data_IF_451850014255
#
_entry.id   IF_451850014255
#
_cell.length_a   1.000
_cell.length_b   1.000
_cell.length_c   1.000
_cell.angle_alpha   90.00
_cell.angle_beta   90.00
_cell.angle_gamma   90.00
#
_symmetry.space_group_name_H-M   'P 1'
#
loop_
_entity.id
_entity.type
_entity.pdbx_description
1 polymer ?
#
# COMPACT_ATOMS: atom_id res chain seq x y z
N UNK A 1 -14.67 -41.24 72.27
CA UNK A 1 -15.00 -40.98 71.49
C UNK A 1 -14.27 -40.02 70.28
N UNK A 2 -14.13 -39.98 69.69
CA UNK A 2 -13.67 -39.17 68.65
C UNK A 2 -14.76 -38.76 67.89
N UNK A 3 -14.36 -37.59 66.92
CA UNK A 3 -14.74 -36.92 66.11
C UNK A 3 -13.97 -35.88 65.62
N UNK A 4 -12.86 -35.84 64.95
CA UNK A 4 -11.92 -35.40 64.27
C UNK A 4 -12.84 -35.18 63.28
N UNK A 5 -13.18 -33.35 62.48
CA UNK A 5 -13.49 -33.23 61.48
C UNK A 5 -12.14 -32.71 60.97
N UNK A 6 -11.24 -33.58 59.82
CA UNK A 6 -10.58 -33.30 59.09
C UNK A 6 -11.10 -32.30 58.16
N UNK A 7 -10.95 -31.22 57.90
CA UNK A 7 -10.69 -29.96 56.98
C UNK A 7 -9.56 -30.36 56.22
N UNK A 8 -9.32 -30.53 55.15
CA UNK A 8 -8.42 -30.94 54.22
C UNK A 8 -8.20 -29.39 53.68
N UNK A 9 -7.07 -28.47 53.82
CA UNK A 9 -6.49 -27.40 52.82
C UNK A 9 -6.13 -28.44 51.52
N UNK A 10 -6.68 -28.31 50.32
CA UNK A 10 -6.54 -28.18 48.71
C UNK A 10 -5.79 -26.99 48.63
N UNK A 11 -4.43 -26.84 49.25
CA UNK A 11 -3.50 -25.82 48.37
C UNK A 11 -3.19 -26.27 47.25
N UNK A 12 -3.82 -26.65 46.23
CA UNK A 12 -3.86 -26.98 45.17
C UNK A 12 -3.87 -25.62 44.47
N UNK A 13 -2.35 -25.50 44.06
CA UNK A 13 -2.15 -24.31 42.67
C UNK A 13 -2.98 -23.64 42.40
N UNK A 14 -1.99 -22.43 42.32
CA UNK A 14 -2.06 -21.20 41.27
C UNK A 14 -1.01 -20.02 41.75
N UNK A 15 0.11 -20.90 41.82
CA UNK A 15 1.62 -20.12 41.36
C UNK A 15 1.32 -19.52 39.80
N UNK A 16 1.18 -18.28 39.91
CA UNK A 16 0.90 -17.48 38.70
C UNK A 16 2.28 -17.34 38.15
N UNK A 17 2.75 -18.57 37.63
CA UNK A 17 3.67 -18.28 36.93
C UNK A 17 3.65 -17.16 36.06
N UNK A 18 4.26 -16.03 37.23
CA UNK A 18 4.87 -14.66 35.68
C UNK A 18 5.83 -15.45 34.71
N UNK A 19 5.03 -16.34 34.01
CA UNK A 19 5.39 -16.54 32.35
C UNK A 19 6.02 -15.30 32.66
N UNK A 20 7.72 -14.90 32.29
CA UNK A 20 7.97 -14.22 32.04
C UNK A 20 7.40 -12.94 30.39
N UNK A 21 7.07 -12.05 30.44
CA UNK A 21 6.87 -11.36 29.20
C UNK A 21 8.12 -11.79 29.04
N UNK A 22 7.83 -12.23 27.41
CA UNK A 22 8.74 -12.86 26.73
C UNK A 22 8.48 -11.23 25.75
N UNK A 23 10.20 -10.63 26.34
CA UNK A 23 10.75 -9.84 25.61
C UNK A 23 10.54 -9.97 23.87
N UNK A 24 10.19 -9.29 23.14
CA UNK A 24 9.59 -9.11 21.95
C UNK A 24 11.24 -9.14 21.44
N UNK A 25 11.33 -10.29 20.36
CA UNK A 25 12.67 -9.95 19.58
C UNK A 25 12.84 -8.25 18.82
N UNK A 26 13.74 -7.52 19.40
CA UNK A 26 13.88 -6.57 18.45
C UNK A 26 15.35 -6.03 17.74
N UNK A 27 15.74 -5.62 16.71
CA UNK A 27 16.90 -5.41 15.94
C UNK A 27 16.51 -4.11 15.52
N UNK A 28 17.90 -3.35 14.96
CA UNK A 28 17.64 -2.44 14.24
C UNK A 28 19.02 -2.63 13.08
N UNK A 29 18.26 -2.18 11.84
CA UNK A 29 19.51 -2.18 10.30
C UNK A 29 18.59 -0.81 9.99
N UNK A 30 19.63 0.17 9.69
CA UNK A 30 19.86 0.94 8.72
C UNK A 30 18.01 2.12 9.03
N UNK A 31 18.11 2.38 10.39
CA UNK A 31 16.93 3.43 10.44
C UNK A 31 16.07 2.72 10.69
N UNK A 32 16.01 1.28 10.16
CA UNK A 32 14.56 0.39 10.32
C UNK A 32 14.80 -0.25 11.70
N UNK A 33 13.66 -0.07 12.52
CA UNK A 33 13.18 -0.81 14.11
C UNK A 33 12.13 -2.27 13.51
N UNK A 34 12.72 -3.03 13.92
CA UNK A 34 11.59 -4.18 13.72
C UNK A 34 11.65 -5.14 15.34
N UNK A 35 10.62 -4.81 15.63
CA UNK A 35 9.74 -5.73 16.94
C UNK A 35 8.94 -7.02 16.43
N UNK A 36 9.34 -8.38 16.95
CA UNK A 36 8.59 -8.96 16.61
C UNK A 36 8.07 -9.95 18.55
N UNK A 37 6.80 -9.73 18.63
CA UNK A 37 6.00 -9.54 20.01
C UNK A 37 4.78 -11.17 20.08
N UNK A 38 5.52 -12.13 18.60
CA UNK A 38 4.41 -13.30 18.79
C UNK A 38 5.36 -14.07 19.02
N UNK A 39 5.60 -15.04 20.51
CA UNK A 39 6.37 -16.57 20.19
C UNK A 39 5.17 -17.73 20.14
N UNK A 40 4.00 -17.43 20.51
CA UNK A 40 2.90 -18.57 20.56
C UNK A 40 1.92 -18.08 19.65
N UNK A 41 1.90 -16.58 18.67
CA UNK A 41 0.61 -17.26 17.65
C UNK A 41 1.34 -16.00 16.85
N UNK A 42 1.50 -16.64 15.40
CA UNK A 42 1.60 -15.77 14.20
C UNK A 42 1.10 -15.56 13.41
N UNK A 43 1.32 -14.55 12.46
CA UNK A 43 0.45 -13.98 10.52
C UNK A 43 1.27 -14.94 9.84
N UNK A 44 2.12 -15.37 9.77
CA UNK A 44 3.48 -16.20 8.92
C UNK A 44 3.56 -14.96 7.90
N UNK A 45 3.75 -13.77 8.86
CA UNK A 45 4.98 -12.63 7.94
C UNK A 45 5.85 -12.34 8.71
N UNK A 46 7.44 -12.30 7.48
CA UNK A 46 8.66 -11.35 8.09
C UNK A 46 8.73 -10.13 7.87
N UNK A 47 9.81 -9.40 8.36
CA UNK A 47 10.09 -8.09 7.83
C UNK A 47 10.02 -7.89 6.14
N UNK A 48 10.49 -9.12 5.56
CA UNK A 48 10.52 -8.60 4.09
C UNK A 48 9.12 -8.97 3.81
N UNK A 49 7.98 -9.36 3.91
CA UNK A 49 6.74 -9.10 3.30
C UNK A 49 6.31 -7.89 4.08
N UNK A 50 6.47 -7.48 4.77
CA UNK A 50 6.14 -6.08 5.52
C UNK A 50 6.50 -5.40 4.83
N UNK A 51 7.73 -4.94 4.15
CA UNK A 51 8.58 -3.74 3.22
C UNK A 51 7.86 -4.13 1.98
N UNK A 52 7.24 -5.25 1.42
CA UNK A 52 6.67 -5.27 0.11
C UNK A 52 5.25 -4.47 0.40
N UNK A 53 4.61 -4.30 1.54
CA UNK A 53 3.28 -3.57 1.37
C UNK A 53 3.75 -2.32 1.08
N UNK A 54 5.21 -1.57 1.54
CA UNK A 54 5.10 0.30 1.38
C UNK A 54 5.91 0.40 0.37
N UNK A 55 6.09 1.62 0.29
CA UNK A 55 7.46 2.46 -0.94
C UNK A 55 8.53 1.69 -0.46
N UNK A 56 9.39 1.81 -1.52
CA UNK A 56 10.83 1.94 -0.99
C UNK A 56 11.57 3.50 -0.60
N UNK A 57 12.39 3.32 0.05
CA UNK A 57 13.11 4.31 0.76
C UNK A 57 13.35 5.88 -0.65
N UNK A 58 13.55 5.20 -2.16
CA UNK A 58 14.15 5.84 -2.41
C UNK A 58 12.81 6.07 -3.68
N UNK A 59 11.53 5.58 -3.77
CA UNK A 59 10.00 5.21 -4.85
C UNK A 59 9.44 6.20 -4.77
N UNK A 60 9.44 7.85 -3.92
CA UNK A 60 8.63 8.30 -3.91
C UNK A 60 9.81 9.73 -4.51
N UNK A 61 9.77 10.48 -5.78
CA UNK A 61 10.23 11.74 -5.40
C UNK A 61 9.95 12.46 -5.62
N UNK A 62 11.05 13.96 -4.69
CA UNK A 62 11.16 15.01 -4.06
C UNK A 62 11.31 14.52 -2.52
N UNK A 63 11.13 13.21 -1.65
CA UNK A 63 10.87 12.54 -0.57
C UNK A 63 12.51 11.72 -0.15
N UNK A 64 12.80 12.05 0.99
CA UNK A 64 13.77 11.19 1.60
C UNK A 64 13.29 10.47 2.60
N UNK A 65 13.69 9.10 3.45
CA UNK A 65 13.30 8.61 4.41
C UNK A 65 14.64 8.98 5.30
N UNK A 66 14.52 9.64 6.31
CA UNK A 66 15.49 10.66 7.13
C UNK A 66 15.59 9.97 8.36
N UNK A 67 15.97 9.64 8.82
CA UNK A 67 16.22 8.73 10.15
C UNK A 67 15.37 10.19 11.60
N UNK A 68 14.50 9.73 12.50
CA UNK A 68 14.67 10.59 13.39
C UNK A 68 15.59 11.04 14.17
N UNK A 69 15.79 12.27 14.49
CA UNK A 69 17.06 12.52 15.25
C UNK A 69 16.96 12.25 16.50
N UNK A 70 16.20 11.45 17.02
CA UNK A 70 15.64 11.51 18.78
C UNK A 70 16.02 10.14 19.28
N UNK A 71 15.19 8.90 17.76
CA UNK A 71 15.38 7.70 18.32
C UNK A 71 16.06 6.65 16.74
N UNK A 72 16.49 7.43 15.84
CA UNK A 72 17.50 6.96 14.71
C UNK A 72 16.38 6.00 14.17
N UNK A 73 14.89 6.65 13.58
CA UNK A 73 14.41 5.53 12.81
C UNK A 73 13.49 6.29 12.05
N UNK A 74 13.61 5.58 10.43
CA UNK A 74 12.26 6.17 9.89
C UNK A 74 11.41 5.31 8.94
N UNK A 75 11.62 3.96 9.92
CA UNK A 75 10.50 2.51 9.65
C UNK A 75 10.97 1.90 10.92
N UNK A 76 9.38 1.59 11.28
CA UNK A 76 9.04 0.59 12.41
C UNK A 76 8.70 -0.93 11.49
N UNK A 77 8.94 -1.48 12.11
CA UNK A 77 8.07 -3.21 11.15
C UNK A 77 7.73 -4.22 12.46
N UNK A 78 6.35 -3.44 13.04
CA UNK A 78 5.83 -4.43 14.36
C UNK A 78 5.17 -5.91 13.67
N UNK A 79 5.97 -6.62 13.64
CA UNK A 79 5.54 -8.23 13.84
C UNK A 79 4.57 -8.93 14.83
N UNK A 80 3.47 -9.83 14.60
CA UNK A 80 2.83 -10.54 15.47
C UNK A 80 2.34 -9.47 16.71
N UNK A 81 1.83 -8.65 16.53
CA UNK A 81 1.32 -7.61 18.06
C UNK A 81 0.09 -8.40 19.06
N UNK A 82 0.48 -8.31 19.86
CA UNK A 82 -0.60 -9.38 20.64
C UNK A 82 -0.48 -11.29 20.33
N UNK A 83 0.72 -11.20 20.02
CA UNK A 83 0.82 -13.06 19.40
C UNK A 83 0.99 -13.87 20.51
N UNK A 84 2.03 -13.21 21.68
CA UNK A 84 1.81 -14.27 22.85
C UNK A 84 0.56 -13.85 23.95
N UNK A 85 -0.40 -13.34 23.40
CA UNK A 85 -1.55 -13.50 23.67
C UNK A 85 -2.70 -14.90 23.38
N UNK A 86 -2.81 -15.76 23.69
CA UNK A 86 -4.14 -16.94 23.23
C UNK A 86 -5.08 -16.54 23.10
N UNK A 87 -5.37 -14.93 23.47
CA UNK A 87 -6.68 -14.17 22.45
C UNK A 87 -6.67 -12.97 22.67
N UNK A 88 -7.47 -12.46 21.50
CA UNK A 88 -6.96 -11.14 21.31
C UNK A 88 -6.57 -10.73 19.43
N UNK A 89 -6.91 -9.83 19.09
CA UNK A 89 -6.74 -9.82 17.78
C UNK A 89 -5.01 -9.63 17.98
N UNK A 90 -4.64 -10.73 16.62
CA UNK A 90 -3.42 -10.63 15.87
C UNK A 90 -3.44 -9.43 14.81
N UNK A 91 -1.87 -9.25 14.61
CA UNK A 91 -1.64 -8.11 14.09
C UNK A 91 -0.10 -7.82 13.71
N UNK A 92 0.25 -7.54 12.32
CA UNK A 92 1.39 -7.30 12.04
C UNK A 92 1.11 -5.31 11.29
N UNK A 93 2.20 -4.45 11.38
CA UNK A 93 2.32 -3.46 10.66
C UNK A 93 3.73 -2.93 10.29
N UNK A 94 3.62 -2.14 9.62
CA UNK A 94 4.72 -1.40 8.93
C UNK A 94 4.76 0.00 9.01
N UNK A 95 5.15 1.23 9.36
CA UNK A 95 5.44 2.58 9.44
C UNK A 95 6.48 2.80 8.84
N UNK A 96 6.42 3.99 8.07
CA UNK A 96 7.42 4.29 7.46
C UNK A 96 7.19 5.90 6.80
N UNK A 97 8.32 6.96 7.72
CA UNK A 97 8.16 8.29 7.44
C UNK A 97 8.86 8.68 6.60
N UNK A 98 8.52 9.65 5.68
CA UNK A 98 9.35 10.56 4.62
C UNK A 98 9.38 11.86 5.11
N UNK A 99 10.52 12.39 4.44
CA UNK A 99 10.16 14.04 4.25
C UNK A 99 10.87 14.31 2.94
N UNK A 100 9.68 15.76 3.01
CA UNK A 100 9.84 16.23 1.43
C UNK A 100 11.14 17.09 1.66
N UNK A 101 12.05 16.44 0.70
CA UNK A 101 13.56 17.65 0.60
C UNK A 101 13.16 18.64 0.60
N UNK A 102 12.35 19.36 -0.25
CA UNK A 102 12.10 21.28 -0.29
C UNK A 102 11.14 22.17 0.92
N UNK A 103 9.98 21.33 1.34
CA UNK A 103 9.27 21.69 2.37
C UNK A 103 9.30 21.17 3.81
N UNK A 104 10.25 20.45 3.63
CA UNK A 104 9.93 19.57 5.02
C UNK A 104 9.04 19.14 5.77
N UNK A 105 7.93 18.87 4.49
CA UNK A 105 6.44 17.97 5.53
C UNK A 105 6.97 16.73 5.11
N UNK A 106 6.14 16.29 6.40
CA UNK A 106 6.56 15.07 6.61
C UNK A 106 5.51 14.11 6.32
N UNK A 107 5.46 13.00 5.11
CA UNK A 107 5.20 11.81 4.56
C UNK A 107 4.51 10.70 6.12
N UNK A 108 3.56 10.09 6.08
CA UNK A 108 3.93 8.88 6.58
C UNK A 108 2.88 8.05 6.26
N UNK A 109 3.30 7.20 5.88
CA UNK A 109 2.58 5.67 5.29
C UNK A 109 2.76 4.72 6.30
N UNK A 110 1.37 4.05 6.80
CA UNK A 110 1.01 2.87 7.49
C UNK A 110 0.45 2.05 7.64
N UNK A 111 0.44 0.43 7.08
CA UNK A 111 -0.22 -0.71 6.81
C UNK A 111 -0.10 -1.86 7.87
N UNK A 112 -0.94 -2.03 8.11
CA UNK A 112 -1.55 -2.99 9.37
C UNK A 112 -2.11 -4.19 8.46
N UNK A 113 -1.85 -5.04 8.99
CA UNK A 113 -2.52 -6.59 8.39
C UNK A 113 -3.05 -7.59 9.75
N UNK A 114 -3.85 -8.16 9.77
CA UNK A 114 -4.40 -8.61 10.47
C UNK A 114 -4.47 -10.19 10.53
N UNK A 115 -5.55 -10.73 11.35
CA UNK A 115 -5.35 -12.20 10.96
C UNK A 115 -6.74 -12.74 10.57
N UNK A 116 -7.59 -11.62 10.55
CA UNK A 116 -8.83 -11.81 9.96
C UNK A 116 -9.17 -11.11 9.41
N UNK A 117 -10.28 -10.43 8.18
CA UNK A 117 -10.75 -9.60 7.54
C UNK A 117 -10.69 -8.32 8.22
N UNK A 118 -9.98 -7.51 7.67
CA UNK A 118 -9.82 -6.30 8.91
C UNK A 118 -11.04 -5.28 9.57
N UNK A 119 -12.35 -5.76 8.74
CA UNK A 119 -14.15 -5.25 9.18
C UNK A 119 -13.84 -5.50 10.20
N UNK A 120 -13.45 -6.80 10.94
CA UNK A 120 -13.74 -7.02 11.83
C UNK A 120 -13.84 -6.14 13.38
N UNK A 121 -12.02 -5.75 13.19
CA UNK A 121 -11.00 -4.80 13.93
C UNK A 121 -11.66 -3.32 13.94
N UNK A 122 -11.45 -2.88 12.69
CA UNK A 122 -11.47 -1.45 12.01
C UNK A 122 -12.54 -1.05 11.01
N UNK A 123 -13.33 -0.41 10.96
CA UNK A 123 -14.16 0.77 10.22
C UNK A 123 -14.62 1.85 10.33
N UNK A 124 -15.08 2.35 9.87
CA UNK A 124 -15.38 3.87 9.72
C UNK A 124 -16.02 4.64 10.67
N UNK A 125 -17.02 3.73 11.08
CA UNK A 125 -18.08 4.09 12.63
C UNK A 125 -16.59 4.53 13.94
N UNK A 126 -15.52 2.88 14.09
CA UNK A 126 -14.78 3.35 15.04
C UNK A 126 -13.85 4.54 15.10
N UNK A 127 -13.87 4.45 13.71
CA UNK A 127 -12.24 5.62 13.58
C UNK A 127 -13.82 7.48 14.12
N UNK A 128 -14.74 7.41 13.77
CA UNK A 128 -16.05 8.80 14.20
C UNK A 128 -16.00 8.79 15.43
N UNK A 129 -16.53 8.01 16.01
CA UNK A 129 -16.47 8.19 17.23
C UNK A 129 -15.60 8.18 18.37
N UNK A 130 -14.41 7.89 17.71
CA UNK A 130 -13.05 8.25 18.54
C UNK A 130 -12.23 9.89 18.45
N UNK A 131 -12.60 10.69 17.60
CA UNK A 131 -11.81 11.89 16.90
C UNK A 131 -12.89 13.14 16.96
N UNK A 132 -12.47 13.91 17.09
CA UNK A 132 -12.72 15.59 17.35
C UNK A 132 -13.01 15.88 15.81
N UNK A 133 -12.41 15.53 15.17
CA UNK A 133 -12.16 15.49 13.49
C UNK A 133 -13.12 14.60 12.78
N UNK A 134 -14.42 15.11 12.27
CA UNK A 134 -15.18 14.21 11.78
C UNK A 134 -14.57 13.50 10.59
N UNK A 135 -14.42 11.82 10.29
CA UNK A 135 -13.97 11.87 8.89
C UNK A 135 -14.58 12.14 7.64
N UNK A 136 -14.75 12.11 6.42
CA UNK A 136 -15.71 12.18 5.34
C UNK A 136 -15.03 11.22 4.82
N UNK A 137 -16.44 9.82 4.58
CA UNK A 137 -16.44 8.81 3.64
C UNK A 137 -15.70 9.70 2.02
N UNK A 138 -15.41 8.10 1.86
CA UNK A 138 -14.87 8.32 0.38
C UNK A 138 -13.53 9.04 -0.09
N UNK A 139 -13.19 8.56 -0.99
CA UNK A 139 -11.67 8.89 -1.58
C UNK A 139 -11.76 10.69 -1.91
N UNK A 140 -10.36 10.98 -2.76
CA UNK A 140 -10.46 12.61 -3.10
C UNK A 140 -11.23 12.71 -4.37
N UNK A 141 -11.07 11.76 -5.15
CA UNK A 141 -11.04 11.76 -6.43
C UNK A 141 -12.57 11.19 -6.38
N UNK A 142 -13.53 10.75 -5.16
CA UNK A 142 -14.61 10.10 -5.29
C UNK A 142 -14.72 8.70 -5.86
N UNK A 143 -13.65 8.08 -6.63
CA UNK A 143 -13.36 7.16 -6.75
C UNK A 143 -13.05 5.78 -5.74
N UNK A 144 -13.89 4.21 -5.76
CA UNK A 144 -14.01 3.58 -4.72
C UNK A 144 -12.44 2.74 -4.58
N UNK A 145 -12.06 3.17 -3.51
CA UNK A 145 -10.52 2.99 -2.78
C UNK A 145 -10.63 1.65 -1.67
N UNK A 146 -10.43 0.44 -1.62
CA UNK A 146 -10.61 -0.54 -0.75
C UNK A 146 -11.99 -1.02 -1.17
N UNK A 147 -12.45 -1.59 0.09
CA UNK A 147 -13.53 -2.32 0.45
C UNK A 147 -14.11 -0.71 1.62
N UNK A 148 -13.57 -0.25 1.84
CA UNK A 148 -13.92 1.06 2.75
C UNK A 148 -12.83 2.01 2.50
N UNK A 149 -13.45 3.00 2.63
CA UNK A 149 -12.49 4.55 2.40
C UNK A 149 -13.10 5.77 2.72
N UNK A 150 -11.96 6.58 3.89
CA UNK A 150 -12.50 7.99 4.43
C UNK A 150 -11.06 8.47 4.23
N UNK A 151 -11.21 10.00 4.59
CA UNK A 151 -10.47 10.90 4.96
C UNK A 151 -10.08 11.94 5.57
N UNK A 152 -9.64 12.54 6.06
CA UNK A 152 -9.44 13.59 7.18
C UNK A 152 -9.02 14.63 6.15
N UNK A 153 -9.85 16.08 6.68
CA UNK A 153 -9.47 17.06 5.60
C UNK A 153 -8.72 16.30 4.25
N UNK A 154 -7.74 17.28 3.59
CA UNK A 154 -6.82 17.35 2.29
C UNK A 154 -5.87 16.56 2.69
N UNK A 155 -4.98 16.26 4.09
CA UNK A 155 -3.94 15.91 4.35
C UNK A 155 -3.76 14.09 4.93
N UNK A 156 -5.38 13.22 4.93
CA UNK A 156 -4.98 12.32 4.84
C UNK A 156 -6.04 11.41 4.18
N UNK A 157 -6.22 10.12 4.36
CA UNK A 157 -6.64 8.99 3.77
C UNK A 157 -6.31 7.52 4.74
N UNK A 158 -7.29 7.21 5.14
CA UNK A 158 -7.60 5.65 5.13
C UNK A 158 -8.35 4.68 4.43
N UNK A 159 -7.82 3.55 4.14
CA UNK A 159 -8.86 2.65 3.46
C UNK A 159 -8.67 1.24 4.28
N UNK A 160 -9.46 0.42 3.70
CA UNK A 160 -9.09 -0.90 3.99
C UNK A 160 -8.94 -2.16 2.80
N UNK A 161 -8.95 -3.09 2.83
CA UNK A 161 -8.59 -3.57 1.37
C UNK A 161 -8.15 -5.39 2.68
N UNK A 162 -9.19 -6.17 2.29
CA UNK A 162 -9.04 -7.87 2.94
C UNK A 162 -8.45 -8.01 3.95
N UNK A 163 -7.79 -7.70 4.60
CA UNK A 163 -6.79 -8.23 5.80
C UNK A 163 -6.41 -7.10 6.28
N UNK A 164 -6.10 -5.95 5.42
CA UNK A 164 -4.90 -4.93 5.43
C UNK A 164 -5.80 -3.85 5.28
N UNK A 165 -5.53 -2.83 6.86
CA UNK A 165 -5.86 -1.46 6.63
C UNK A 165 -4.30 -0.21 6.22
N UNK A 166 -4.92 0.26 5.56
CA UNK A 166 -3.72 1.56 5.03
C UNK A 166 -4.28 3.35 5.85
N UNK A 167 -3.06 3.74 6.17
CA UNK A 167 -3.63 4.65 6.56
C UNK A 167 -1.84 5.87 5.90
N UNK A 168 -2.98 6.70 5.05
CA UNK A 168 -1.49 8.03 4.75
C UNK A 168 -2.05 8.80 5.45
N UNK A 169 -0.29 9.37 5.60
CA UNK A 169 -0.90 11.11 6.13
C UNK A 169 0.40 12.17 5.84
N UNK A 170 -0.53 12.96 5.29
CA UNK A 170 0.79 13.92 5.13
C UNK A 170 0.59 14.87 6.49
N UNK A 171 1.61 15.38 7.42
CA UNK A 171 2.01 16.09 8.31
C UNK A 171 2.34 17.31 8.02
N UNK A 172 1.46 18.09 7.68
CA UNK A 172 1.27 19.54 8.04
C UNK A 172 0.62 20.30 8.52
N UNK A 173 1.36 21.72 8.95
CA UNK A 173 0.80 22.92 10.04
C UNK A 173 -0.47 23.67 10.19
N UNK A 174 -0.57 23.67 8.41
CA UNK A 174 -1.86 24.01 7.67
C UNK A 174 -2.31 23.12 6.59
N UNK A 175 -3.73 23.50 6.60
CA UNK A 175 -4.14 22.77 5.55
C UNK A 175 -4.26 23.24 4.16
N UNK A 176 -4.80 24.39 4.29
CA UNK A 176 -4.82 25.35 3.14
C UNK A 176 -3.45 25.22 1.84
N UNK A 177 -2.12 25.05 2.96
CA UNK A 177 -1.36 24.90 1.92
C UNK A 177 -0.96 23.72 0.80
N UNK A 178 -1.94 22.59 1.16
CA UNK A 178 -2.10 21.60 0.02
C UNK A 178 -3.18 21.66 -1.06
N UNK A 179 -2.66 21.24 -1.84
CA UNK A 179 -3.54 20.64 -3.06
C UNK A 179 -5.07 19.70 -2.63
N UNK A 180 -5.36 19.22 -3.59
CA UNK A 180 -6.98 19.14 -3.54
C UNK A 180 -6.77 17.41 -3.16
N UNK A 181 -5.28 16.98 -2.24
CA UNK A 181 -5.16 15.97 -1.82
C UNK A 181 -5.10 14.05 -2.94
N UNK A 182 -5.25 14.87 -4.23
CA UNK A 182 -4.42 14.09 -5.47
C UNK A 182 -3.73 13.24 -5.41
N UNK A 183 -2.54 13.62 -4.66
CA UNK A 183 -1.05 13.37 -4.58
C UNK A 183 -1.35 12.09 -3.46
N UNK A 184 -2.23 12.46 -2.17
CA UNK A 184 -2.39 11.54 -1.20
C UNK A 184 -3.10 10.42 -1.81
N UNK A 185 -4.21 10.30 -2.95
CA UNK A 185 -4.52 9.40 -3.02
C UNK A 185 -4.02 8.77 -4.32
N UNK A 186 -3.27 9.21 -5.17
CA UNK A 186 -1.96 7.88 -6.20
C UNK A 186 -0.92 7.50 -5.54
N UNK A 187 -0.60 7.77 -3.83
CA UNK A 187 0.21 7.04 -2.80
C UNK A 187 -0.84 5.94 -2.40
N UNK A 188 -2.13 5.46 -2.22
CA UNK A 188 -2.62 5.22 -1.80
C UNK A 188 -3.30 3.71 -2.76
N UNK A 189 -3.29 4.48 -3.72
CA UNK A 189 -3.53 3.35 -5.30
C UNK A 189 -2.58 2.58 -5.62
N UNK A 190 -1.43 2.94 -5.11
CA UNK A 190 0.12 2.19 -5.01
C UNK A 190 0.33 1.15 -4.56
N UNK A 191 -0.46 1.48 -2.63
CA UNK A 191 -0.26 0.87 -1.49
C UNK A 191 -1.26 -0.47 -1.81
N UNK A 192 -2.49 -0.07 -2.50
CA UNK A 192 -3.40 -0.56 -2.83
C UNK A 192 -3.31 -2.29 -3.60
N UNK A 193 -2.19 -1.38 -5.16
CA UNK A 193 -1.77 -2.61 -5.58
C UNK A 193 -0.81 -3.33 -5.10
N UNK A 194 0.02 -2.71 -4.33
CA UNK A 194 1.30 -3.86 -3.85
C UNK A 194 0.45 -4.93 -2.90
N UNK A 195 -1.14 -4.90 -1.66
CA UNK A 195 -1.71 -5.38 -1.37
C UNK A 195 -2.08 -6.77 -1.75
N UNK A 196 -2.51 -6.57 -3.14
CA UNK A 196 -3.70 -6.87 -4.15
C UNK A 196 -2.34 -8.06 -4.79
N UNK A 197 -1.24 -7.68 -5.27
CA UNK A 197 0.10 -8.59 -5.77
C UNK A 197 1.00 -9.04 -4.29
N UNK A 198 0.31 -8.74 -3.26
CA UNK A 198 1.05 -9.63 -2.12
C UNK A 198 1.50 -10.93 -2.42
N UNK A 199 2.25 -11.79 -2.31
CA UNK A 199 2.65 -13.59 -1.92
C UNK A 199 1.37 -14.16 -0.85
N UNK A 200 1.75 -13.42 -0.18
CA UNK A 200 0.44 -14.14 1.07
C UNK A 200 -1.10 -13.67 0.94
N UNK A 201 -1.20 -13.59 -0.28
CA UNK A 201 -2.87 -13.06 -0.86
C UNK A 201 -3.51 -12.22 0.25
N UNK A 202 -2.92 -10.88 0.86
CA UNK A 202 -3.09 -10.67 2.19
C UNK A 202 -4.55 -9.65 1.17
N UNK A 203 -4.77 -9.00 0.38
CA UNK A 203 -5.68 -8.56 -0.23
C UNK A 203 -7.00 -9.62 -0.70
N UNK A 204 -7.79 -8.83 -1.70
CA UNK A 204 -9.38 -9.71 -2.24
C UNK A 204 -8.62 -10.07 -3.19
N UNK A 205 -8.76 -11.88 -3.15
CA UNK A 205 -8.54 -12.45 -4.44
C UNK A 205 -8.70 -12.34 -5.94
N UNK A 206 -7.84 -11.49 -6.35
CA UNK A 206 -7.73 -11.39 -7.94
C UNK A 206 -7.44 -12.21 -8.74
N UNK A 207 -8.40 -12.36 -9.81
CA UNK A 207 -8.65 -13.24 -10.99
C UNK A 207 -7.19 -13.14 -11.65
N UNK A 208 -5.92 -13.15 -12.02
CA UNK A 208 -5.30 -12.93 -12.98
C UNK A 208 -5.43 -12.14 -14.55
N UNK A 209 -5.10 -11.58 -14.77
CA UNK A 209 -5.27 -10.62 -16.41
C UNK A 209 -3.85 -11.24 -17.38
N UNK A 210 -4.44 -11.47 -18.24
CA UNK A 210 -3.84 -12.10 -19.55
C UNK A 210 -3.60 -10.55 -20.65
N UNK A 211 -2.69 -10.52 -20.69
CA UNK A 211 -2.32 -9.29 -21.68
C UNK A 211 -1.63 -10.28 -22.89
N UNK A 212 -2.47 -10.01 -24.51
CA UNK A 212 -1.90 -10.08 -25.24
C UNK A 212 -1.58 -9.39 -26.11
N UNK A 213 -0.31 -9.36 -26.97
CA UNK A 213 0.13 -8.89 -28.02
C UNK A 213 0.15 -9.42 -29.07
N UNK A 214 -0.16 -8.77 -30.34
CA UNK A 214 -0.17 -9.41 -31.17
C UNK A 214 -0.94 -10.84 -31.56
N UNK A 215 -1.46 -11.23 -30.62
CA UNK A 215 -2.27 -12.04 -30.14
C UNK A 215 -1.33 -13.68 -29.26
N UNK A 216 -0.30 -13.21 -28.81
CA UNK A 216 0.99 -13.14 -27.98
C UNK A 216 0.45 -12.87 -26.57
N UNK A 217 0.78 -14.16 -26.04
CA UNK A 217 0.69 -13.79 -24.37
C UNK A 217 1.74 -13.15 -23.33
N UNK A 218 2.47 -11.79 -23.98
CA UNK A 218 3.16 -11.67 -22.99
C UNK A 218 3.59 -11.08 -21.66
N UNK A 219 2.77 -11.01 -20.42
CA UNK A 219 2.78 -11.51 -19.55
C UNK A 219 1.30 -12.38 -18.38
N UNK A 220 1.68 -12.79 -18.07
CA UNK A 220 0.24 -13.25 -17.04
C UNK A 220 0.46 -12.86 -15.20
N UNK A 221 -0.57 -11.99 -14.94
CA UNK A 221 -0.35 -11.34 -13.64
C UNK A 221 0.11 -10.04 -13.56
N UNK A 222 0.80 -9.44 -14.67
CA UNK A 222 1.59 -8.60 -14.69
C UNK A 222 0.84 -7.04 -14.60
N UNK A 223 -0.61 -7.58 -15.26
CA UNK A 223 -1.85 -6.38 -15.55
C UNK A 223 -2.73 -6.80 -14.32
N UNK A 224 -3.54 -6.17 -13.70
CA UNK A 224 -4.49 -6.25 -12.57
C UNK A 224 -5.45 -4.76 -12.86
N UNK A 225 -7.11 -5.53 -12.31
CA UNK A 225 -7.75 -4.36 -12.63
C UNK A 225 -7.70 -3.60 -10.83
N UNK A 226 -7.68 -2.16 -10.82
CA UNK A 226 -8.20 -1.24 -9.73
C UNK A 226 -9.65 -0.70 -10.18
N UNK A 227 -9.90 -1.10 -9.08
CA UNK A 227 -12.01 -0.59 -9.47
C UNK A 227 -12.62 -0.78 -11.29
N UNK A 228 -11.85 -1.35 -11.73
CA UNK A 228 -12.47 -1.43 -13.07
C UNK A 228 -11.41 -1.13 -14.11
N UNK A 229 -10.50 -0.28 -13.52
CA UNK A 229 -9.55 0.21 -14.47
C UNK A 229 -8.38 -0.81 -14.74
N UNK A 230 -8.16 -1.09 -15.90
CA UNK A 230 -6.82 -1.87 -15.60
C UNK A 230 -5.59 -1.41 -15.62
N UNK A 231 -4.59 -1.27 -15.23
CA UNK A 231 -3.47 -0.91 -14.81
C UNK A 231 -2.24 -1.81 -15.13
N UNK A 232 -1.22 -2.16 -15.96
CA UNK A 232 0.21 -2.76 -15.68
C UNK A 232 1.11 -2.03 -16.11
N UNK A 233 2.15 -2.32 -15.68
CA UNK A 233 3.49 -1.99 -16.09
C UNK A 233 4.08 -1.62 -16.85
N UNK A 234 4.32 -0.18 -17.32
CA UNK A 234 5.31 0.47 -18.62
C UNK A 234 5.85 -0.65 -19.48
N UNK A 235 6.62 -1.86 -19.05
CA UNK A 235 7.44 -2.52 -19.65
C UNK A 235 6.98 -3.53 -20.33
N UNK A 236 5.50 -3.66 -20.22
CA UNK A 236 4.60 -4.56 -20.75
C UNK A 236 4.14 -3.95 -22.65
N UNK A 237 4.63 -2.87 -22.62
CA UNK A 237 4.24 -1.71 -23.92
C UNK A 237 5.38 -1.71 -25.10
N UNK A 238 6.41 -2.54 -24.56
CA UNK A 238 7.98 -2.64 -25.62
C UNK A 238 7.68 -3.71 -26.45
N UNK A 239 6.69 -4.79 -26.12
CA UNK A 239 6.56 -6.08 -26.97
C UNK A 239 5.32 -5.57 -27.97
N UNK A 240 4.74 -4.43 -27.52
CA UNK A 240 3.89 -3.65 -28.67
C UNK A 240 4.59 -2.85 -29.74
N UNK A 241 6.22 -2.82 -30.07
CA UNK A 241 7.22 -2.01 -30.39
C UNK A 241 7.30 -0.39 -30.04
N UNK A 242 7.08 -0.38 -28.40
CA UNK A 242 7.20 0.77 -28.13
C UNK A 242 8.67 1.03 -27.71
N UNK A 243 9.01 2.70 -28.04
CA UNK A 243 10.33 3.30 -27.23
C UNK A 243 10.20 3.43 -25.89
N UNK A 244 11.11 3.15 -24.95
CA UNK A 244 10.92 3.57 -23.47
C UNK A 244 11.69 4.93 -23.16
N UNK A 245 11.83 5.90 -22.67
CA UNK A 245 12.85 6.41 -21.81
C UNK A 245 12.14 6.96 -20.35
N UNK A 246 13.07 6.45 -19.76
CA UNK A 246 13.38 6.72 -18.30
C UNK A 246 14.58 7.92 -17.29
N UNK A 247 13.86 8.70 -16.98
CA UNK A 247 13.93 10.39 -16.43
C UNK A 247 13.77 10.12 -14.96
N UNK A 248 14.16 9.38 -14.50
CA UNK A 248 14.66 9.04 -12.33
C UNK A 248 15.53 9.80 -11.95
N UNK A 249 15.21 10.86 -11.30
CA UNK A 249 15.75 11.58 -10.86
C UNK A 249 15.00 11.95 -8.90
N UNK A 250 16.03 12.76 -8.06
CA UNK A 250 15.84 12.29 -6.61
C UNK A 250 14.22 13.06 -6.50
N UNK A 251 13.89 14.47 -7.59
CA UNK A 251 13.33 15.14 -7.33
C UNK A 251 11.60 14.47 -8.51
N UNK A 252 12.25 13.91 -9.58
CA UNK A 252 11.11 13.34 -10.49
C UNK A 252 11.19 12.26 -10.97
N UNK A 253 10.21 11.60 -11.47
CA UNK A 253 10.14 10.30 -12.15
C UNK A 253 9.27 9.94 -13.32
N UNK A 254 9.45 10.35 -14.26
CA UNK A 254 8.90 10.52 -15.83
C UNK A 254 9.48 9.20 -16.35
N UNK A 255 8.36 8.93 -17.48
CA UNK A 255 8.54 7.55 -18.11
C UNK A 255 7.99 8.43 -19.56
N UNK A 256 8.54 8.28 -20.97
CA UNK A 256 8.33 9.10 -22.19
C UNK A 256 8.43 7.43 -22.92
N UNK A 257 6.71 7.10 -23.42
CA UNK A 257 6.61 6.30 -24.36
C UNK A 257 6.35 6.44 -25.59
N UNK A 258 7.45 5.93 -26.98
CA UNK A 258 7.20 6.72 -28.13
C UNK A 258 6.87 5.22 -29.31
N UNK A 259 5.86 5.50 -29.93
CA UNK A 259 5.46 4.60 -31.27
C UNK A 259 4.93 5.15 -31.98
N UNK A 260 5.43 4.58 -33.84
CA UNK A 260 5.11 5.23 -35.08
C UNK A 260 4.81 6.80 -35.13
N UNK A 261 5.76 7.75 -34.73
CA UNK A 261 5.64 9.17 -34.06
C UNK A 261 4.58 9.85 -33.18
N UNK A 262 3.90 9.00 -32.44
CA UNK A 262 3.10 9.26 -31.40
C UNK A 262 3.76 9.02 -29.99
N UNK A 263 3.55 9.86 -29.37
CA UNK A 263 4.13 9.47 -27.58
C UNK A 263 3.84 10.37 -26.80
N UNK A 264 3.21 9.18 -25.43
CA UNK A 264 3.00 9.79 -24.18
C UNK A 264 4.26 10.08 -23.34
N UNK A 265 3.96 11.17 -22.77
CA UNK A 265 4.54 10.94 -21.06
C UNK A 265 3.80 11.40 -19.34
N UNK A 266 4.43 10.28 -18.81
CA UNK A 266 3.64 10.32 -17.68
C UNK A 266 4.76 10.19 -16.33
N UNK A 267 3.73 10.85 -15.48
CA UNK A 267 5.25 11.11 -14.25
C UNK A 267 4.78 10.45 -12.79
N UNK A 268 5.40 10.08 -12.14
CA UNK A 268 5.03 9.41 -10.70
C UNK A 268 3.92 9.48 -10.22
N UNK A 269 3.11 9.62 -9.45
CA UNK A 269 2.09 10.22 -8.44
C UNK A 269 1.07 10.95 -9.17
N UNK A 270 1.20 10.99 -10.81
CA UNK A 270 0.15 11.85 -11.57
C UNK A 270 -1.09 11.34 -11.91
N UNK A 271 -2.07 11.97 -11.57
CA UNK A 271 -3.54 11.76 -12.32
C UNK A 271 -3.71 12.45 -14.13
N UNK A 272 -2.43 12.44 -14.50
CA UNK A 272 -2.54 13.05 -16.13
C UNK A 272 -1.47 12.70 -16.52
N UNK A 273 -1.59 12.41 -18.34
CA UNK A 273 -0.78 12.11 -18.93
C UNK A 273 -0.74 13.38 -20.35
N UNK A 274 0.59 13.64 -20.62
CA UNK A 274 0.99 14.26 -21.68
C UNK A 274 0.87 13.76 -23.03
N UNK A 275 0.70 14.24 -24.07
CA UNK A 275 0.64 13.93 -25.59
C UNK A 275 0.99 14.88 -26.57
N UNK A 276 0.79 14.61 -27.36
CA UNK A 276 1.72 15.24 -28.79
C UNK A 276 -0.19 16.03 -29.22
N UNK A 277 -0.98 15.90 -28.56
CA UNK A 277 -2.58 16.86 -28.23
C UNK A 277 -2.70 17.99 -27.11
N UNK A 278 -1.89 17.85 -26.17
CA UNK A 278 -2.38 18.20 -25.00
C UNK A 278 -2.30 17.19 -23.78
N UNK A 279 -2.75 17.49 -22.67
CA UNK A 279 -3.08 16.77 -21.14
C UNK A 279 -4.09 15.63 -21.42
N UNK A 280 -3.86 15.27 -20.82
CA UNK A 280 -4.88 14.39 -20.57
C UNK A 280 -5.53 13.48 -19.23
N UNK A 281 -6.59 13.61 -18.90
CA UNK A 281 -7.09 13.28 -17.77
C UNK A 281 -7.12 11.46 -17.77
N UNK A 282 -6.46 10.94 -16.57
CA UNK A 282 -5.99 9.40 -16.11
C UNK A 282 -7.43 8.86 -15.34
N UNK A 283 -7.78 7.62 -15.65
CA UNK A 283 -8.76 7.65 -14.94
C UNK A 283 -8.51 6.56 -13.86
N UNK A 284 -7.11 6.13 -13.74
CA UNK A 284 -6.05 5.78 -12.26
C UNK A 284 -4.72 6.89 -12.59
N UNK A 285 -4.03 6.78 -11.17
CA UNK A 285 -3.21 7.65 -11.19
C UNK A 285 -1.63 6.74 -11.21
N UNK A 286 -0.50 7.41 -12.37
CA UNK A 286 0.38 6.79 -12.26
C UNK A 286 1.07 6.57 -11.01
N UNK A 287 1.90 5.14 -10.62
CA UNK A 287 2.67 4.88 -9.54
C UNK A 287 3.36 4.18 -9.30
N UNK A 288 4.91 4.15 -8.89
CA UNK A 288 5.80 3.68 -9.25
C UNK A 288 5.67 1.86 -8.34
N UNK A 289 6.21 0.94 -9.15
CA UNK A 289 6.12 -0.75 -8.77
C UNK A 289 7.39 -1.71 -8.74
N UNK A 290 8.58 -1.65 -8.16
CA UNK A 290 9.51 -2.56 -8.43
C UNK A 290 10.11 -2.09 -9.15
N UNK A 291 10.47 -0.36 -9.06
CA UNK A 291 11.60 0.10 -10.01
C UNK A 291 11.13 0.53 -11.31
N UNK A 292 9.56 0.06 -11.55
CA UNK A 292 8.77 0.77 -12.75
C UNK A 292 7.72 1.42 -12.76
N UNK A 293 6.82 2.29 -13.79
CA UNK A 293 5.78 3.28 -13.28
C UNK A 293 4.59 2.11 -13.76
N UNK A 294 3.80 2.12 -13.26
CA UNK A 294 2.78 1.48 -13.06
C UNK A 294 1.19 2.30 -14.30
N UNK A 295 0.67 1.87 -15.12
CA UNK A 295 0.16 2.93 -15.64
C UNK A 295 -1.40 2.02 -15.71
N UNK A 296 -2.27 3.00 -16.13
CA UNK A 296 -3.90 2.79 -16.88
C UNK A 296 -3.55 2.31 -18.54
N UNK A 297 -3.60 0.76 -18.33
CA UNK A 297 -3.23 0.45 -19.65
C UNK A 297 -3.80 0.31 -20.81
N UNK A 298 -4.63 0.63 -20.72
CA UNK A 298 -5.82 1.22 -22.33
C UNK A 298 -5.95 2.46 -22.43
N UNK A 299 -5.37 3.36 -21.40
CA UNK A 299 -5.62 4.77 -22.01
C UNK A 299 -3.98 5.20 -23.07
N UNK A 300 -2.73 4.80 -22.35
CA UNK A 300 -1.98 5.13 -22.58
C UNK A 300 -1.43 4.45 -24.41
N UNK A 301 -1.94 2.70 -23.96
CA UNK A 301 -2.02 1.86 -25.42
C UNK A 301 -2.73 3.20 -26.43
N UNK A 302 -3.91 3.16 -26.41
CA UNK A 302 -4.44 4.10 -27.18
C UNK A 302 -4.47 5.69 -27.52
N UNK A 303 -3.49 6.09 -26.57
CA UNK A 303 -2.60 7.43 -26.89
C UNK A 303 -1.39 7.34 -27.82
N UNK A 304 -0.78 6.15 -27.59
CA UNK A 304 0.23 5.19 -28.58
C UNK A 304 -0.19 4.95 -29.71
N UNK A 305 -1.48 5.01 -29.93
CA UNK A 305 -2.32 4.46 -31.34
C UNK A 305 -2.32 3.24 -31.46
N UNK A 306 -2.51 2.24 -30.57
CA UNK A 306 -3.10 0.95 -30.59
C UNK A 306 -4.48 0.52 -30.33
N UNK A 307 -5.18 -0.54 -30.69
CA UNK A 307 -6.20 -1.07 -30.18
C UNK A 307 -6.47 -1.53 -29.24
N UNK A 308 -7.14 -1.66 -28.53
CA UNK A 308 -7.39 -1.94 -27.09
C UNK A 308 -8.68 -2.99 -27.46
N UNK A 309 -8.57 -4.24 -27.31
CA UNK A 309 -9.78 -5.02 -26.81
C UNK A 309 -10.07 -5.45 -25.68
N UNK A 310 -10.62 -5.32 -24.58
CA UNK A 310 -10.88 -5.87 -23.11
C UNK A 310 -12.43 -7.08 -23.38
N UNK A 311 -12.38 -8.46 -23.40
CA UNK A 311 -13.13 -9.95 -23.23
C UNK A 311 -12.57 -10.42 -21.70
N UNK A 312 -13.02 -10.23 -20.78
CA UNK A 312 -13.13 -10.58 -19.21
C UNK A 312 -12.00 -10.58 -18.87
N UNK A 313 -10.98 -11.51 -18.65
CA UNK A 313 -9.68 -11.49 -17.96
C UNK A 313 -8.92 -11.06 -19.01
N UNK A 314 -9.22 -10.70 -20.26
CA UNK A 314 -7.72 -10.60 -21.65
C UNK A 314 -7.84 -9.87 -22.08
N UNK A 315 -6.82 -8.72 -21.98
CA UNK A 315 -6.56 -7.68 -23.01
C UNK A 315 -5.81 -7.98 -23.99
N UNK A 316 -6.46 -7.55 -25.74
CA UNK A 316 -5.51 -7.60 -26.39
C UNK A 316 -5.07 -6.15 -26.89
N UNK A 317 -4.00 -6.03 -27.23
CA UNK A 317 -3.32 -4.89 -27.72
C UNK A 317 -2.51 -5.22 -29.44
N UNK A 318 -3.62 -4.27 -30.07
CA UNK A 318 -2.90 -4.36 -31.34
C UNK A 318 -2.94 -3.29 -32.20
N UNK A 319 -2.13 -3.35 -33.10
CA UNK A 319 -1.82 -2.34 -33.83
C UNK A 319 -2.67 -2.11 -34.65
N UNK A 320 -2.72 -0.28 -35.02
CA UNK A 320 -3.81 0.41 -35.68
C UNK A 320 -3.41 0.30 -36.94
#
# INVERSE_FOLDING_TARGET
>A
MQRWSLVVLILGGLTVLMVGQSRGREWRIDGTLIRDSGVVRSLDLNAEDMERLIYGVDEIPGYECRPNPYNGIHTLIGLNSNGDKLSGWLRSHIVRGWTNVSTVKLLRVEVRVYDKPASEYETYENYRWGTQVLPVKGSFSGLPLGEECFRYGKKQIWFRLGRCVVEIALLVRREEELADGLYIEALAWGIAYRVQQHPKRLGMAQRAMTVLVAQRPVAQGAAMSLAGVTVAPVSLLKEAGTETTVNRTREEWVVTLKRNGRWVKVKAFSWEMETGKGRVKLERPVFPYKGELIVPLRQVAEALGMVVHQRGQTIALMAK
#
